data_IF_981190170725
#
_entry.id   IF_981190170725
#
_cell.length_a   1.000
_cell.length_b   1.000
_cell.length_c   1.000
_cell.angle_alpha   90.00
_cell.angle_beta   90.00
_cell.angle_gamma   90.00
#
_symmetry.space_group_name_H-M   'P 1'
#
loop_
_entity.id
_entity.type
_entity.pdbx_description
1 polymer ?
#
# COMPACT_ATOMS: atom_id res chain seq x y z
N UNK A 1 17.71 23.11 -0.19
CA UNK A 1 17.47 22.03 0.62
C UNK A 1 17.65 20.75 0.37
N UNK A 2 18.59 20.16 0.86
CA UNK A 2 19.04 18.82 0.12
C UNK A 2 18.80 17.65 -0.16
N UNK A 3 18.88 17.41 -1.38
CA UNK A 3 18.79 16.60 -2.33
C UNK A 3 20.05 15.44 -2.09
N UNK A 4 19.88 14.61 -1.32
CA UNK A 4 21.18 13.66 -0.56
C UNK A 4 20.37 12.33 -0.80
N UNK A 5 20.03 11.41 -1.71
CA UNK A 5 19.45 10.14 -1.80
C UNK A 5 20.80 9.51 -1.83
N UNK A 6 21.12 8.37 -0.71
CA UNK A 6 22.30 7.18 -0.46
C UNK A 6 21.20 5.92 -0.96
N UNK A 7 20.53 5.79 -2.40
CA UNK A 7 20.06 4.44 -2.78
C UNK A 7 19.70 4.80 -3.68
N UNK A 8 19.49 3.39 -4.79
CA UNK A 8 18.91 3.66 -6.05
C UNK A 8 17.69 4.42 -6.42
N UNK A 9 17.04 4.79 -5.57
CA UNK A 9 15.86 5.80 -5.30
C UNK A 9 15.87 6.74 -5.03
N UNK A 10 15.84 8.17 -5.58
CA UNK A 10 15.62 9.47 -5.26
C UNK A 10 14.72 9.51 -4.27
N UNK A 11 14.22 10.32 -3.16
CA UNK A 11 13.58 10.84 -2.43
C UNK A 11 12.43 11.54 -3.18
N UNK A 12 12.34 12.06 -3.96
CA UNK A 12 11.53 12.53 -4.85
C UNK A 12 10.46 11.34 -5.34
N UNK A 13 11.20 10.37 -6.18
CA UNK A 13 10.62 9.16 -6.40
C UNK A 13 9.85 8.41 -5.46
N UNK A 14 10.87 8.59 -4.31
CA UNK A 14 9.89 7.53 -3.41
C UNK A 14 8.49 7.97 -2.81
N UNK A 15 9.25 9.15 -2.72
CA UNK A 15 7.59 10.07 -2.44
C UNK A 15 6.36 9.59 -3.30
N UNK A 16 6.59 9.91 -4.71
CA UNK A 16 5.65 9.51 -5.80
C UNK A 16 4.90 8.48 -5.82
N UNK A 17 5.74 7.57 -5.69
CA UNK A 17 5.73 6.27 -5.69
C UNK A 17 5.10 5.57 -4.13
N UNK A 18 4.68 6.68 -3.51
CA UNK A 18 4.68 5.84 -1.88
C UNK A 18 3.16 5.18 -2.25
N UNK A 19 2.07 5.51 -2.39
CA UNK A 19 1.36 5.37 -2.11
C UNK A 19 0.50 3.54 -2.87
N UNK A 20 1.54 3.83 -4.39
CA UNK A 20 1.61 2.73 -5.46
C UNK A 20 2.25 1.57 -3.90
N UNK A 21 3.25 2.12 -3.15
CA UNK A 21 3.81 0.98 -2.55
C UNK A 21 2.84 0.35 -1.31
N UNK A 22 2.39 1.33 -0.74
CA UNK A 22 0.98 1.64 0.21
C UNK A 22 0.22 0.60 0.10
N UNK A 23 -0.55 0.66 -1.60
CA UNK A 23 -1.57 -0.20 -1.96
C UNK A 23 -0.86 -1.78 -2.42
N UNK A 24 0.19 -1.72 -2.66
CA UNK A 24 1.12 -3.13 -2.81
C UNK A 24 0.64 -3.15 -4.65
N UNK A 25 0.44 -2.50 -5.51
CA UNK A 25 0.59 -2.06 -7.06
C UNK A 25 1.98 -2.05 -7.31
N UNK A 26 3.00 -1.74 -6.65
CA UNK A 26 4.44 -2.30 -7.44
C UNK A 26 4.70 -3.55 -7.85
N UNK A 27 6.15 -3.27 -8.92
CA UNK A 27 6.18 -4.34 -9.25
C UNK A 27 7.42 -5.12 -8.20
N UNK A 28 7.99 -6.13 -7.98
CA UNK A 28 8.72 -6.63 -6.74
C UNK A 28 10.34 -5.53 -7.08
N UNK A 29 11.20 -5.67 -8.38
CA UNK A 29 12.10 -4.66 -8.26
C UNK A 29 11.71 -3.16 -7.45
N UNK A 30 10.48 -2.77 -7.95
CA UNK A 30 10.44 -1.38 -7.55
C UNK A 30 10.01 -1.33 -5.90
N UNK A 31 9.41 -2.39 -5.48
CA UNK A 31 9.20 -2.84 -4.02
C UNK A 31 10.55 -2.87 -2.88
N UNK A 32 11.39 -3.81 -3.57
CA UNK A 32 12.65 -3.70 -2.98
C UNK A 32 13.40 -2.32 -3.18
N UNK A 33 13.35 -1.50 -3.70
CA UNK A 33 14.05 -0.34 -4.41
C UNK A 33 14.12 0.46 -3.10
N UNK A 34 12.15 0.81 -2.84
CA UNK A 34 11.91 1.76 -2.39
C UNK A 34 12.03 1.14 -0.76
N UNK A 35 12.14 -0.20 -0.21
CA UNK A 35 12.05 -0.58 0.96
C UNK A 35 13.69 -0.48 1.35
N UNK A 36 14.34 -0.69 0.81
CA UNK A 36 16.25 -0.34 0.54
C UNK A 36 16.06 1.46 1.09
N UNK A 37 15.52 2.16 -0.33
CA UNK A 37 15.38 4.14 0.56
C UNK A 37 14.66 3.98 2.10
N UNK A 38 13.35 3.57 2.22
CA UNK A 38 13.10 3.85 3.04
C UNK A 38 13.89 3.26 5.01
N UNK A 39 14.88 2.17 4.58
CA UNK A 39 15.57 1.90 5.62
C UNK A 39 16.48 2.82 5.72
N UNK A 40 17.04 3.65 4.87
CA UNK A 40 18.61 4.17 4.95
C UNK A 40 18.19 5.43 5.17
N UNK A 41 16.74 6.33 4.92
CA UNK A 41 16.27 7.65 5.15
C UNK A 41 15.18 7.62 6.20
N UNK A 42 15.54 8.08 7.10
CA UNK A 42 14.65 8.51 8.02
C UNK A 42 13.68 9.57 7.31
N UNK A 43 13.46 10.51 6.73
CA UNK A 43 12.59 11.26 6.43
C UNK A 43 11.57 10.93 5.83
N UNK A 44 11.84 9.80 4.66
CA UNK A 44 10.70 9.20 4.34
C UNK A 44 9.89 8.28 4.82
N UNK A 45 10.71 7.76 5.42
CA UNK A 45 10.13 7.19 6.66
C UNK A 45 9.10 7.59 7.70
N UNK A 46 9.43 8.49 7.93
CA UNK A 46 8.50 9.54 8.77
C UNK A 46 7.15 9.62 7.86
N UNK A 47 7.08 10.04 6.70
CA UNK A 47 6.53 9.91 5.42
C UNK A 47 5.30 8.72 5.92
N UNK A 48 6.19 7.57 5.38
CA UNK A 48 5.61 6.42 5.20
C UNK A 48 4.78 6.19 6.43
N UNK A 49 4.95 6.13 7.43
CA UNK A 49 4.21 6.14 8.74
C UNK A 49 2.98 7.14 8.95
N UNK A 50 3.09 8.49 8.41
CA UNK A 50 2.09 9.25 8.51
C UNK A 50 0.81 8.74 7.76
N UNK A 51 1.10 8.48 6.23
CA UNK A 51 0.83 8.00 4.88
C UNK A 51 0.12 7.06 5.69
N UNK A 52 0.59 5.48 5.92
CA UNK A 52 -0.13 4.55 6.63
C UNK A 52 -1.09 4.93 7.73
N UNK A 53 -0.90 6.10 8.55
CA UNK A 53 -1.56 6.40 9.60
C UNK A 53 -2.69 6.68 9.21
N UNK A 54 -2.66 7.48 7.93
CA UNK A 54 -3.71 8.34 7.69
C UNK A 54 -4.40 7.26 6.56
N UNK A 55 -3.99 6.21 5.97
CA UNK A 55 -4.78 5.59 5.41
C UNK A 55 -5.50 4.34 6.56
N UNK A 56 -4.78 3.92 7.30
CA UNK A 56 -5.68 3.24 8.58
C UNK A 56 -6.73 4.02 9.26
N UNK A 57 -6.76 5.16 9.29
CA UNK A 57 -7.66 6.02 9.74
C UNK A 57 -8.84 6.05 9.29
N UNK A 58 -8.41 6.14 7.25
CA UNK A 58 -9.87 6.78 6.61
C UNK A 58 -10.40 4.98 6.34
N UNK A 59 -9.45 3.75 6.18
CA UNK A 59 -10.46 2.94 6.48
C UNK A 59 -10.57 2.20 7.98
N UNK A 60 -10.91 2.94 8.94
CA UNK A 60 -11.68 2.41 9.97
C UNK A 60 -12.72 3.76 9.84
N UNK A 61 -12.93 4.74 9.67
CA UNK A 61 -13.40 5.47 9.35
C UNK A 61 -14.76 5.54 8.32
N UNK A 62 -14.36 5.06 7.22
CA UNK A 62 -15.10 4.59 5.92
C UNK A 62 -15.36 3.05 5.92
N UNK A 63 -14.64 1.97 6.52
CA UNK A 63 -14.64 0.39 6.89
C UNK A 63 -15.65 0.15 7.49
N UNK A 64 -15.76 1.45 8.99
CA UNK A 64 -17.04 1.18 10.27
C UNK A 64 -18.05 1.34 10.06
N UNK A 65 -18.33 3.02 8.76
CA UNK A 65 -19.66 3.05 8.72
C UNK A 65 -21.22 1.97 8.07
N UNK A 66 -20.73 0.90 8.05
CA UNK A 66 -21.84 -0.35 7.76
C UNK A 66 -21.83 -0.75 6.48
N UNK A 67 -21.25 -0.40 5.52
CA UNK A 67 -21.54 -0.36 4.39
C UNK A 67 -20.76 -1.90 3.74
N UNK A 68 -21.19 -3.05 4.67
CA UNK A 68 -21.06 -4.20 4.76
C UNK A 68 -21.56 -4.83 3.18
N UNK A 69 -20.77 -5.38 2.22
CA UNK A 69 -21.14 -5.95 1.43
C UNK A 69 -21.84 -6.86 1.10
N UNK A 70 -23.16 -6.85 0.38
CA UNK A 70 -24.49 -7.33 0.52
C UNK A 70 -24.41 -9.00 0.65
N UNK A 71 -24.56 -9.79 1.91
CA UNK A 71 -24.39 -11.13 1.87
C UNK A 71 -24.72 -12.20 0.45
N UNK A 72 -25.84 -11.90 -0.73
CA UNK A 72 -25.47 -12.30 -1.46
C UNK A 72 -24.25 -12.06 -2.64
N UNK A 73 -23.74 -10.91 -2.68
CA UNK A 73 -22.30 -10.42 -3.04
C UNK A 73 -21.62 -11.69 -2.40
N UNK A 74 -21.11 -11.87 -1.40
CA UNK A 74 -20.50 -12.59 -0.80
C UNK A 74 -20.49 -14.21 -0.86
N UNK A 75 -21.76 -14.67 -1.29
CA UNK A 75 -22.18 -15.93 -1.74
C UNK A 75 -21.51 -16.17 -3.10
N UNK A 76 -21.81 -15.45 -3.84
CA UNK A 76 -21.62 -15.06 -5.44
C UNK A 76 -20.01 -15.28 -5.51
N UNK A 77 -19.38 -14.64 -4.69
CA UNK A 77 -18.21 -15.06 -4.70
C UNK A 77 -17.25 -15.99 -4.27
N UNK A 78 -17.56 -16.34 -3.12
CA UNK A 78 -17.30 -17.29 -2.81
C UNK A 78 -17.22 -18.80 -3.51
N UNK A 79 -19.01 -18.92 -4.12
CA UNK A 79 -19.08 -19.75 -4.91
C UNK A 79 -18.04 -20.13 -6.44
N UNK A 80 -17.48 -18.90 -6.43
CA UNK A 80 -16.81 -18.49 -7.85
C UNK A 80 -15.51 -18.79 -7.47
N UNK A 81 -14.64 -18.44 -6.29
CA UNK A 81 -13.47 -18.67 -6.16
C UNK A 81 -13.09 -20.02 -5.78
N UNK A 82 -14.40 -21.10 -5.22
CA UNK A 82 -14.38 -22.27 -5.04
C UNK A 82 -14.09 -23.21 -6.53
N UNK A 83 -15.28 -22.49 -7.28
CA UNK A 83 -14.92 -23.35 -8.85
C UNK A 83 -13.64 -23.19 -9.46
N UNK A 84 -13.00 -22.20 -9.16
CA UNK A 84 -11.52 -21.82 -9.98
C UNK A 84 -10.13 -22.27 -9.28
N UNK A 85 -10.21 -23.06 -7.82
CA UNK A 85 -9.70 -23.73 -7.47
C UNK A 85 -9.96 -25.43 -7.31
N UNK A 86 -10.91 -25.82 -7.85
CA UNK A 86 -11.07 -27.04 -8.27
C UNK A 86 -10.88 -27.47 -9.92
N UNK A 87 -10.36 -26.73 -10.51
CA UNK A 87 -9.73 -27.12 -11.68
C UNK A 87 -8.17 -26.62 -11.74
#
# INVERSE_FOLDING_TARGET
MTREGLGDVDCAEALRRMQEFLDTELDGASVDAIRAHLEACEPCLENFDTEDALKRLVHRCCGASGISAPESLRVRIVSRTVRFRAN
#
